data_IF_270120827488
#
_entry.id   IF_270120827488
#
_cell.length_a   1.000
_cell.length_b   1.000
_cell.length_c   1.000
_cell.angle_alpha   90.00
_cell.angle_beta   90.00
_cell.angle_gamma   90.00
#
_symmetry.space_group_name_H-M   'P 1'
#
loop_
_entity.id
_entity.type
_entity.pdbx_description
1 polymer ?
#
# COMPACT_ATOMS: atom_id res chain seq x y z
N UNK A 1 8.09 -21.12 4.56
CA UNK A 1 8.77 -20.49 2.88
C UNK A 1 9.09 -21.56 2.11
N UNK A 2 9.26 -22.97 2.44
CA UNK A 2 9.82 -23.95 1.58
C UNK A 2 8.82 -25.14 1.48
N UNK A 3 7.60 -24.93 2.04
CA UNK A 3 6.30 -25.76 1.50
C UNK A 3 5.36 -25.45 0.04
N UNK A 4 6.12 -24.12 -0.31
CA UNK A 4 5.18 -24.04 -1.67
C UNK A 4 5.99 -24.34 -2.76
N UNK A 5 7.30 -24.57 -2.76
CA UNK A 5 7.96 -25.14 -3.80
C UNK A 5 8.10 -26.66 -3.83
N UNK A 6 7.84 -27.37 -2.68
CA UNK A 6 6.80 -28.93 -2.83
C UNK A 6 5.60 -28.85 -2.98
N UNK A 7 4.89 -27.99 -2.68
CA UNK A 7 2.81 -28.06 -3.15
C UNK A 7 3.03 -27.76 -5.18
N UNK A 8 4.12 -26.79 -5.50
CA UNK A 8 4.55 -26.98 -7.06
C UNK A 8 4.97 -27.97 -7.21
N UNK A 9 6.01 -28.43 -7.45
CA UNK A 9 6.46 -29.98 -7.75
C UNK A 9 5.83 -30.98 -7.28
N UNK A 10 5.45 -31.39 -6.13
CA UNK A 10 4.40 -32.57 -5.95
C UNK A 10 2.71 -31.79 -6.46
N UNK A 11 2.51 -31.37 -6.67
CA UNK A 11 1.18 -31.14 -7.88
C UNK A 11 1.64 -31.35 -9.24
N UNK A 12 2.57 -31.01 -10.08
CA UNK A 12 3.31 -31.13 -11.13
C UNK A 12 3.39 -32.87 -11.14
N UNK A 13 4.45 -33.63 -9.78
CA UNK A 13 4.15 -35.32 -9.80
C UNK A 13 3.25 -35.54 -9.02
N UNK A 14 2.24 -35.04 -8.63
CA UNK A 14 0.41 -35.62 -8.42
C UNK A 14 -0.06 -35.63 -9.63
N UNK A 15 0.29 -34.74 -10.47
CA UNK A 15 -0.78 -34.90 -11.60
C UNK A 15 0.20 -35.80 -12.89
N UNK A 16 1.14 -36.03 -12.43
CA UNK A 16 1.91 -37.22 -13.27
C UNK A 16 1.79 -38.66 -12.68
N UNK A 17 1.44 -38.37 -11.64
CA UNK A 17 1.55 -39.52 -10.22
C UNK A 17 -0.01 -40.10 -10.43
N UNK A 18 -1.05 -39.00 -10.62
CA UNK A 18 -2.61 -39.58 -10.24
C UNK A 18 -3.08 -39.63 -12.35
N UNK A 19 -2.05 -40.42 -13.06
CA UNK A 19 -1.94 -41.39 -14.48
C UNK A 19 -2.68 -40.59 -15.14
N UNK A 20 -1.61 -40.53 -16.55
CA UNK A 20 -2.27 -40.51 -17.80
C UNK A 20 -2.98 -40.99 -18.40
N UNK A 21 -4.73 -40.52 -18.27
CA UNK A 21 -5.42 -40.94 -19.04
C UNK A 21 -4.99 -42.03 -19.80
N UNK A 22 -5.00 -43.26 -19.91
CA UNK A 22 -4.21 -44.22 -20.78
C UNK A 22 -5.24 -43.97 -22.27
N UNK A 23 -4.38 -44.09 -23.01
CA UNK A 23 -4.59 -43.71 -24.93
C UNK A 23 -5.90 -44.10 -25.22
N UNK A 24 -6.46 -45.17 -24.55
CA UNK A 24 -7.60 -45.82 -24.61
C UNK A 24 -9.14 -46.00 -23.94
N UNK A 25 -9.74 -44.69 -23.37
CA UNK A 25 -11.00 -44.50 -23.20
C UNK A 25 -11.49 -43.62 -24.33
N UNK A 26 -12.84 -44.69 -24.74
CA UNK A 26 -13.80 -43.95 -26.11
C UNK A 26 -14.03 -43.38 -25.77
N UNK A 27 -14.10 -42.52 -24.36
CA UNK A 27 -15.42 -41.46 -24.12
C UNK A 27 -14.75 -40.51 -23.77
N UNK A 28 -13.43 -39.94 -23.19
CA UNK A 28 -13.18 -38.97 -22.63
C UNK A 28 -12.68 -37.99 -23.64
N UNK A 29 -12.63 -36.53 -23.11
CA UNK A 29 -11.71 -36.15 -24.18
C UNK A 29 -10.32 -36.14 -24.50
N UNK A 30 -9.98 -35.95 -25.40
CA UNK A 30 -9.05 -36.38 -25.97
C UNK A 30 -7.46 -35.59 -24.89
N UNK A 31 -6.37 -37.04 -25.25
CA UNK A 31 -5.33 -36.45 -23.63
C UNK A 31 -5.17 -34.80 -23.93
N UNK A 32 -4.86 -34.64 -24.87
CA UNK A 32 -4.34 -33.16 -25.12
C UNK A 32 -5.05 -32.10 -24.65
N UNK A 33 -6.54 -32.34 -24.85
CA UNK A 33 -7.36 -31.10 -23.95
C UNK A 33 -7.39 -31.64 -22.60
N UNK A 34 -7.04 -33.19 -22.27
CA UNK A 34 -6.96 -32.95 -20.38
C UNK A 34 -6.03 -31.94 -19.98
N UNK A 35 -4.66 -32.00 -20.90
CA UNK A 35 -3.55 -31.28 -20.10
C UNK A 35 -3.51 -30.14 -20.69
N UNK A 36 -4.40 -29.68 -21.24
CA UNK A 36 -3.97 -28.02 -21.43
C UNK A 36 -5.33 -27.71 -20.56
N UNK A 37 -6.06 -28.40 -20.40
CA UNK A 37 -7.02 -27.49 -19.08
C UNK A 37 -6.57 -27.73 -17.83
N UNK A 38 -5.83 -28.84 -17.55
CA UNK A 38 -4.64 -28.82 -16.22
C UNK A 38 -3.75 -27.20 -16.29
N UNK A 39 -3.49 -27.40 -17.50
CA UNK A 39 -1.87 -25.94 -17.44
C UNK A 39 -2.85 -24.88 -17.31
N UNK A 40 -3.61 -24.72 -17.72
CA UNK A 40 -4.43 -23.78 -18.01
C UNK A 40 -5.08 -23.29 -16.53
N UNK A 41 -5.41 -24.28 -15.73
CA UNK A 41 -6.26 -24.03 -14.33
C UNK A 41 -4.85 -23.45 -13.58
N UNK A 42 -3.60 -24.29 -13.39
CA UNK A 42 -2.51 -23.75 -13.10
C UNK A 42 -2.06 -22.86 -13.24
N UNK A 43 -1.94 -22.56 -14.59
CA UNK A 43 -1.50 -20.97 -14.97
C UNK A 43 -2.15 -19.72 -14.50
N UNK A 44 -3.98 -19.91 -14.41
CA UNK A 44 -4.50 -18.77 -13.62
C UNK A 44 -4.51 -18.86 -11.94
N UNK A 45 -4.22 -19.72 -11.40
CA UNK A 45 -3.85 -20.12 -10.21
C UNK A 45 -2.54 -19.28 -9.53
N UNK A 46 -1.32 -20.11 -10.46
CA UNK A 46 -0.20 -19.40 -10.33
C UNK A 46 -0.49 -17.95 -10.63
N UNK A 47 -0.93 -17.12 -11.44
CA UNK A 47 -0.95 -15.92 -11.69
C UNK A 47 -2.08 -14.64 -10.79
N UNK A 48 -2.91 -15.99 -10.35
CA UNK A 48 -3.81 -15.33 -8.66
C UNK A 48 -2.88 -14.83 -7.73
N UNK A 49 -2.10 -16.03 -7.46
CA UNK A 49 -1.00 -16.06 -6.20
C UNK A 49 -0.18 -15.39 -6.60
N UNK A 50 0.56 -14.80 -7.89
CA UNK A 50 1.25 -13.83 -8.24
C UNK A 50 0.85 -12.41 -7.99
N UNK A 51 -0.04 -12.65 -7.99
CA UNK A 51 -0.48 -11.13 -8.29
C UNK A 51 -0.94 -10.68 -6.65
N UNK A 52 -1.33 -11.66 -5.81
CA UNK A 52 -1.45 -11.29 -4.29
C UNK A 52 -0.21 -11.31 -3.59
N UNK A 53 0.83 -12.01 -3.73
CA UNK A 53 2.35 -11.44 -3.00
C UNK A 53 2.65 -10.13 -2.73
N UNK A 54 3.03 -9.98 -1.87
CA UNK A 54 4.48 -8.65 -1.78
C UNK A 54 5.45 -8.75 -3.23
N UNK A 55 5.56 -7.62 -3.24
CA UNK A 55 6.64 -7.07 -4.48
C UNK A 55 8.17 -7.92 -3.99
N UNK A 56 8.62 -8.09 -2.77
CA UNK A 56 9.19 -9.05 -1.85
C UNK A 56 9.30 -10.66 -2.82
N UNK A 57 8.34 -10.79 -2.34
CA UNK A 57 8.13 -12.08 -2.65
C UNK A 57 8.12 -12.64 -4.25
N UNK A 58 7.86 -11.77 -4.76
CA UNK A 58 7.19 -11.68 -6.19
C UNK A 58 9.23 -12.06 -7.16
N UNK A 59 9.38 -11.30 -6.34
CA UNK A 59 11.19 -11.36 -6.64
C UNK A 59 11.78 -12.67 -6.41
N UNK A 60 11.45 -13.01 -5.37
CA UNK A 60 12.03 -14.20 -4.82
C UNK A 60 11.33 -15.56 -5.79
N UNK A 61 9.66 -15.29 -5.80
CA UNK A 61 9.14 -16.41 -6.98
C UNK A 61 9.64 -16.79 -8.23
N UNK A 62 10.41 -15.27 -8.91
CA UNK A 62 10.67 -15.62 -9.97
C UNK A 62 12.27 -16.08 -9.85
N UNK A 63 13.09 -15.51 -8.62
CA UNK A 63 14.46 -16.19 -9.05
C UNK A 63 13.93 -18.19 -8.83
N UNK A 64 13.26 -18.37 -8.08
CA UNK A 64 12.69 -19.68 -7.75
C UNK A 64 12.54 -20.47 -8.92
N UNK A 65 11.23 -19.88 -9.82
CA UNK A 65 11.15 -19.99 -11.05
C UNK A 65 12.39 -20.48 -11.44
N UNK A 66 12.79 -19.62 -11.95
CA UNK A 66 14.48 -19.71 -12.97
C UNK A 66 15.17 -20.84 -12.50
N UNK A 67 15.13 -21.04 -11.46
CA UNK A 67 16.64 -22.47 -10.82
C UNK A 67 16.30 -23.73 -11.66
N UNK A 68 14.84 -24.44 -12.25
CA UNK A 68 15.40 -25.44 -13.16
C UNK A 68 15.15 -25.41 -14.27
N UNK A 69 15.07 -24.10 -14.66
CA UNK A 69 15.15 -24.04 -16.21
C UNK A 69 17.14 -23.85 -16.40
N UNK A 70 17.46 -23.40 -14.99
CA UNK A 70 19.44 -23.54 -15.25
C UNK A 70 19.42 -24.75 -15.14
N UNK A 71 19.39 -25.33 -14.28
CA UNK A 71 19.58 -27.02 -13.85
C UNK A 71 18.94 -27.67 -14.88
N UNK A 72 18.18 -27.35 -15.76
CA UNK A 72 17.57 -28.17 -16.65
C UNK A 72 19.12 -28.15 -18.17
N UNK A 73 19.17 -27.08 -18.43
CA UNK A 73 20.35 -26.38 -19.19
C UNK A 73 21.40 -26.99 -19.25
N UNK A 74 21.72 -26.86 -18.18
CA UNK A 74 23.11 -27.23 -17.45
C UNK A 74 23.46 -28.46 -17.21
N UNK A 75 22.30 -29.76 -16.89
CA UNK A 75 22.34 -30.90 -17.01
C UNK A 75 22.23 -31.16 -18.79
N UNK A 76 21.61 -31.15 -19.85
CA UNK A 76 21.60 -31.20 -20.96
C UNK A 76 22.86 -30.95 -21.88
N UNK A 77 23.51 -29.21 -21.43
CA UNK A 77 24.94 -29.41 -21.80
C UNK A 77 25.75 -30.12 -21.55
N UNK A 78 26.01 -30.57 -19.84
CA UNK A 78 26.90 -31.66 -19.27
C UNK A 78 26.79 -32.59 -20.29
N UNK A 79 25.74 -33.24 -20.70
CA UNK A 79 25.59 -34.14 -21.72
C UNK A 79 25.84 -34.36 -22.77
N UNK A 80 25.71 -33.21 -23.68
CA UNK A 80 26.07 -32.81 -25.14
C UNK A 80 28.02 -32.60 -24.85
N UNK A 81 28.73 -31.98 -23.87
CA UNK A 81 29.95 -31.49 -23.96
C UNK A 81 30.76 -32.54 -23.04
N UNK A 82 30.43 -33.13 -22.61
CA UNK A 82 31.30 -33.55 -21.54
C UNK A 82 31.73 -32.82 -20.20
N UNK A 83 31.50 -31.18 -20.34
CA UNK A 83 32.21 -30.10 -19.18
C UNK A 83 31.73 -30.85 -17.77
N UNK A 84 32.25 -30.62 -16.97
CA UNK A 84 31.76 -30.87 -15.25
C UNK A 84 30.64 -29.74 -15.13
N UNK A 85 29.79 -30.62 -14.17
CA UNK A 85 28.63 -30.12 -13.70
C UNK A 85 29.06 -28.93 -13.29
N UNK A 86 29.47 -28.26 -12.65
CA UNK A 86 30.00 -27.09 -11.39
C UNK A 86 29.88 -25.69 -12.46
N UNK A 87 30.66 -26.27 -13.91
CA UNK A 87 31.16 -25.49 -14.75
C UNK A 87 30.14 -25.11 -15.90
N UNK A 88 29.63 -26.14 -16.05
CA UNK A 88 28.00 -26.01 -16.89
C UNK A 88 26.84 -25.33 -16.27
N UNK A 89 27.22 -25.16 -14.41
CA UNK A 89 26.07 -24.60 -13.84
C UNK A 89 26.24 -23.02 -13.55
N UNK A 90 27.62 -22.79 -13.50
CA UNK A 90 27.97 -21.52 -13.91
C UNK A 90 28.22 -20.91 -15.24
N UNK A 91 28.12 -21.31 -16.21
CA UNK A 91 27.82 -21.02 -17.36
C UNK A 91 26.64 -20.55 -17.61
N UNK A 92 25.72 -21.26 -17.20
CA UNK A 92 23.90 -20.81 -17.44
C UNK A 92 23.13 -20.06 -16.54
N UNK A 93 23.95 -19.86 -15.33
CA UNK A 93 23.59 -18.98 -14.13
C UNK A 93 24.11 -17.34 -15.14
N UNK A 94 25.49 -17.33 -15.73
CA UNK A 94 25.90 -15.98 -16.10
C UNK A 94 25.10 -15.86 -17.10
N UNK A 95 24.82 -16.78 -17.88
CA UNK A 95 23.87 -16.89 -19.43
C UNK A 95 22.46 -16.07 -19.10
N UNK A 96 22.05 -16.26 -17.58
CA UNK A 96 20.61 -16.47 -17.49
C UNK A 96 20.65 -15.27 -16.55
N UNK A 97 21.46 -14.48 -16.18
CA UNK A 97 21.61 -13.44 -15.10
C UNK A 97 22.23 -12.29 -16.21
N UNK A 98 22.52 -12.59 -17.53
CA UNK A 98 23.44 -11.48 -17.89
C UNK A 98 24.74 -10.79 -17.94
N UNK A 99 25.34 -11.34 -16.89
CA UNK A 99 26.41 -10.95 -16.29
C UNK A 99 27.50 -10.65 -17.40
N UNK A 100 27.65 -9.82 -17.56
CA UNK A 100 29.09 -8.38 -18.70
C UNK A 100 29.99 -9.52 -18.08
N UNK A 101 30.82 -9.84 -19.53
CA UNK A 101 32.05 -10.16 -19.62
C UNK A 101 32.54 -11.78 -20.46
N UNK A 102 31.20 -12.34 -20.59
CA UNK A 102 31.93 -13.91 -20.82
C UNK A 102 31.31 -13.95 -22.45
N UNK A 103 32.32 -14.31 -23.34
CA UNK A 103 32.37 -14.65 -24.87
C UNK A 103 32.38 -16.23 -24.71
N UNK A 104 31.42 -16.68 -24.90
CA UNK A 104 31.57 -18.46 -24.85
C UNK A 104 31.72 -18.90 -26.07
N UNK A 105 33.14 -19.64 -26.19
CA UNK A 105 32.86 -20.47 -27.68
C UNK A 105 32.54 -22.02 -27.16
N UNK A 106 32.61 -22.30 -28.30
CA UNK A 106 31.24 -23.22 -28.35
C UNK A 106 32.17 -24.97 -28.87
N UNK A 107 32.51 -25.97 -28.43
CA UNK A 107 33.07 -27.12 -29.55
C UNK A 107 32.14 -27.90 -30.18
N UNK A 108 30.53 -27.75 -30.27
CA UNK A 108 29.82 -28.48 -30.89
C UNK A 108 28.74 -27.50 -30.85
N UNK A 109 27.84 -27.91 -32.65
CA UNK A 109 26.86 -27.22 -33.20
C UNK A 109 25.58 -27.51 -32.52
N UNK A 110 25.51 -28.45 -31.45
CA UNK A 110 24.81 -28.89 -30.90
C UNK A 110 24.34 -28.22 -29.60
N UNK A 111 25.86 -27.63 -28.94
CA UNK A 111 26.01 -26.64 -27.74
C UNK A 111 25.99 -25.11 -28.25
N UNK A 112 26.23 -25.03 -29.67
CA UNK A 112 25.89 -23.83 -29.94
C UNK A 112 24.31 -23.25 -29.68
N UNK A 113 23.61 -24.44 -30.55
CA UNK A 113 22.11 -24.30 -30.55
C UNK A 113 21.47 -24.33 -29.17
N UNK A 114 21.52 -24.70 -28.33
CA UNK A 114 20.93 -24.85 -26.88
C UNK A 114 21.80 -23.72 -26.30
N UNK A 115 22.66 -22.94 -26.60
CA UNK A 115 23.20 -22.04 -25.74
C UNK A 115 22.55 -20.44 -26.31
N UNK A 116 22.49 -20.43 -27.94
CA UNK A 116 21.47 -19.66 -28.14
C UNK A 116 19.77 -20.05 -28.18
N UNK A 117 19.38 -20.95 -27.54
CA UNK A 117 17.94 -20.94 -27.48
C UNK A 117 17.37 -20.45 -26.48
N UNK A 118 18.78 -21.22 -25.25
CA UNK A 118 18.85 -20.60 -23.36
C UNK A 118 18.82 -19.01 -23.35
N UNK A 119 19.89 -18.32 -24.45
CA UNK A 119 19.96 -17.47 -24.51
C UNK A 119 18.92 -16.56 -24.77
N UNK A 120 18.07 -16.58 -25.92
CA UNK A 120 16.92 -15.82 -26.44
C UNK A 120 15.63 -15.60 -25.37
N UNK A 121 15.74 -16.89 -24.57
CA UNK A 121 14.58 -17.26 -23.98
C UNK A 121 14.81 -16.51 -21.96
N UNK A 122 16.58 -16.44 -21.87
CA UNK A 122 16.81 -15.80 -20.85
C UNK A 122 16.66 -14.17 -20.70
N UNK A 123 16.57 -13.79 -22.21
CA UNK A 123 16.82 -12.64 -22.64
C UNK A 123 14.97 -11.83 -22.41
N UNK A 124 14.49 -12.59 -23.36
CA UNK A 124 12.86 -12.52 -23.20
C UNK A 124 12.59 -12.51 -21.36
N UNK A 125 12.75 -13.62 -20.76
CA UNK A 125 11.99 -13.36 -19.15
C UNK A 125 12.92 -12.67 -18.42
N UNK A 126 13.84 -12.10 -18.89
CA UNK A 126 14.47 -10.97 -18.35
C UNK A 126 14.04 -9.26 -18.46
N UNK A 127 13.36 -9.31 -19.99
CA UNK A 127 12.70 -8.46 -20.32
C UNK A 127 11.05 -8.31 -19.72
N UNK A 128 10.63 -9.25 -19.58
CA UNK A 128 9.43 -9.51 -18.89
C UNK A 128 9.48 -9.40 -17.33
N UNK A 129 10.24 -9.41 -16.79
CA UNK A 129 10.71 -9.14 -14.88
C UNK A 129 10.69 -7.70 -14.89
N UNK A 130 12.04 -7.59 -15.74
CA UNK A 130 12.12 -6.02 -15.27
C UNK A 130 11.09 -4.91 -15.61
N UNK A 131 9.58 -5.86 -16.77
CA UNK A 131 8.50 -5.17 -16.50
C UNK A 131 7.39 -5.01 -15.71
N UNK A 132 7.54 -6.26 -14.77
CA UNK A 132 6.74 -6.43 -13.69
C UNK A 132 7.05 -5.57 -12.76
N UNK A 133 8.70 -5.41 -12.59
CA UNK A 133 9.29 -4.40 -11.41
C UNK A 133 9.15 -3.04 -11.99
N UNK A 134 9.46 -2.85 -12.71
CA UNK A 134 9.23 -0.95 -13.33
C UNK A 134 7.87 -0.72 -12.87
N UNK A 135 6.60 -1.62 -12.87
CA UNK A 135 5.59 -1.14 -12.70
C UNK A 135 5.25 -1.40 -11.07
N UNK A 136 5.71 -2.25 -10.65
CA UNK A 136 5.80 -2.19 -8.98
C UNK A 136 6.59 -1.07 -8.18
N UNK A 137 7.47 -0.68 -8.86
CA UNK A 137 8.61 0.38 -8.71
C UNK A 137 7.48 1.49 -8.82
N UNK A 138 6.75 2.15 -9.82
CA UNK A 138 5.95 2.80 -10.66
C UNK A 138 4.68 3.08 -9.56
N UNK A 139 4.20 2.02 -9.15
CA UNK A 139 2.99 1.79 -7.86
C UNK A 139 3.30 2.37 -6.60
N UNK A 140 4.67 1.22 -6.21
CA UNK A 140 5.42 2.11 -4.60
C UNK A 140 5.15 3.75 -5.16
N UNK A 141 5.87 4.16 -5.74
CA UNK A 141 6.25 6.05 -6.19
C UNK A 141 5.19 6.29 -6.09
N UNK A 142 3.70 5.97 -6.83
CA UNK A 142 2.66 6.58 -7.08
C UNK A 142 1.80 6.48 -5.21
N UNK A 143 1.82 5.59 -4.96
CA UNK A 143 1.35 5.28 -3.05
C UNK A 143 2.40 5.95 -2.55
N UNK A 144 3.69 6.28 -2.79
CA UNK A 144 4.30 7.20 -1.61
C UNK A 144 3.76 8.87 -1.95
N UNK A 145 3.51 8.98 -3.49
CA UNK A 145 3.40 10.48 -3.67
C UNK A 145 1.94 11.36 -3.05
N UNK A 146 0.67 10.03 -2.99
CA UNK A 146 -0.46 9.59 -2.64
C UNK A 146 -0.58 9.99 -1.10
N UNK A 147 0.32 9.12 -0.74
CA UNK A 147 0.83 9.63 0.65
C UNK A 147 -0.11 8.04 1.66
N UNK A 148 0.25 7.11 0.92
CA UNK A 148 -0.86 5.96 1.42
C UNK A 148 -0.24 5.40 2.24
N UNK A 149 0.98 5.65 2.96
CA UNK A 149 1.90 5.32 3.95
C UNK A 149 1.19 5.79 5.34
N UNK A 150 0.89 5.27 6.94
CA UNK A 150 0.56 5.51 7.97
C UNK A 150 1.87 6.40 8.57
N UNK A 151 0.94 7.82 9.25
CA UNK A 151 1.95 8.67 10.25
C UNK A 151 2.07 7.78 10.95
N UNK A 152 3.64 7.41 11.99
CA UNK A 152 3.37 6.79 13.49
C UNK A 152 3.74 7.68 14.03
N UNK A 153 3.09 8.67 14.74
CA UNK A 153 3.44 9.73 15.72
C UNK A 153 2.12 9.63 16.76
N UNK A 154 2.75 10.28 17.84
CA UNK A 154 1.40 10.43 19.60
C UNK A 154 1.22 11.55 19.29
N UNK A 155 0.27 11.83 20.26
CA UNK A 155 0.16 12.98 20.60
C UNK A 155 0.54 14.73 20.44
N UNK A 156 0.26 14.00 18.42
CA UNK A 156 0.21 15.24 17.32
C UNK A 156 -1.12 16.18 17.67
N UNK A 157 -1.09 17.24 16.51
CA UNK A 157 -2.32 17.81 15.80
C UNK A 157 -2.56 17.00 14.60
N UNK A 158 -4.04 16.79 14.81
CA UNK A 158 -5.22 16.18 13.45
C UNK A 158 -6.03 17.27 13.16
N UNK A 159 -5.72 17.64 11.42
CA UNK A 159 -6.53 18.24 11.26
C UNK A 159 -7.30 17.56 9.77
N UNK A 160 -9.10 17.55 9.83
CA UNK A 160 -9.58 16.92 9.32
C UNK A 160 -10.71 17.83 8.26
N UNK A 161 -10.94 17.36 7.38
CA UNK A 161 -10.63 18.13 5.66
C UNK A 161 -9.76 19.12 5.53
N UNK A 162 -10.34 19.58 4.27
CA UNK A 162 -9.62 20.84 3.83
C UNK A 162 -10.79 21.66 3.24
N UNK A 163 -10.91 22.98 3.78
CA UNK A 163 -11.19 24.32 3.01
C UNK A 163 -10.00 25.36 3.12
N UNK A 164 -10.60 26.80 2.97
CA UNK A 164 -9.75 27.76 2.23
C UNK A 164 -9.11 28.32 3.25
N UNK A 165 -9.81 28.03 4.70
CA UNK A 165 -9.56 28.32 6.18
C UNK A 165 -8.01 27.73 6.52
N UNK A 166 -7.68 26.39 5.83
CA UNK A 166 -6.77 25.45 6.44
C UNK A 166 -5.30 26.23 6.72
N UNK A 167 -4.88 26.60 4.99
CA UNK A 167 -4.25 27.63 5.33
C UNK A 167 -3.68 28.64 6.34
N UNK A 168 -5.03 29.17 6.55
CA UNK A 168 -4.83 30.29 7.64
C UNK A 168 -4.68 30.00 8.71
N UNK A 169 -5.82 28.46 8.93
CA UNK A 169 -5.27 28.00 10.80
C UNK A 169 -3.71 27.71 10.35
N UNK A 170 -3.12 26.96 9.28
CA UNK A 170 -1.77 26.78 9.46
C UNK A 170 -0.63 27.68 9.91
N UNK A 171 -1.16 28.77 9.32
CA UNK A 171 -0.16 30.33 9.61
C UNK A 171 -0.72 30.38 11.32
N UNK A 172 -1.55 30.46 11.82
CA UNK A 172 -2.05 31.49 12.65
C UNK A 172 -1.12 30.12 14.00
N UNK A 173 -0.96 28.96 13.68
CA UNK A 173 -0.22 27.70 14.31
C UNK A 173 1.07 28.23 14.23
N UNK A 174 1.94 28.38 13.41
CA UNK A 174 2.95 29.01 12.79
C UNK A 174 3.48 30.78 13.93
N UNK A 175 2.62 31.08 13.50
CA UNK A 175 2.82 32.66 14.19
C UNK A 175 2.24 32.53 15.56
N UNK A 176 1.36 31.56 16.23
CA UNK A 176 1.50 31.47 17.60
C UNK A 176 3.01 30.47 18.44
N UNK A 177 3.12 29.86 17.45
CA UNK A 177 4.85 28.76 17.83
C UNK A 177 6.04 30.01 18.07
N UNK A 178 6.13 31.28 17.26
CA UNK A 178 6.88 32.38 17.18
C UNK A 178 6.51 33.39 18.51
N UNK A 179 4.98 33.48 18.72
CA UNK A 179 4.84 34.44 20.14
C UNK A 179 4.73 33.81 20.90
N UNK A 180 5.22 32.19 21.61
CA UNK A 180 5.49 31.32 22.06
C UNK A 180 6.65 31.41 22.77
N UNK A 181 7.33 31.16 21.79
CA UNK A 181 9.03 31.06 22.30
C UNK A 181 9.02 32.77 22.61
N UNK A 182 9.03 34.23 21.65
CA UNK A 182 9.13 35.11 22.30
C UNK A 182 8.86 35.32 23.47
N UNK A 183 7.15 34.84 23.81
CA UNK A 183 7.19 34.93 25.62
C UNK A 183 7.93 34.07 26.65
N UNK A 184 8.76 33.12 25.92
CA UNK A 184 9.40 32.01 26.80
C UNK A 184 8.62 31.17 27.99
N UNK A 185 7.42 31.07 27.31
CA UNK A 185 6.01 29.82 28.24
C UNK A 185 6.49 28.22 27.84
N UNK A 186 7.45 27.26 27.99
CA UNK A 186 7.20 26.00 27.60
C UNK A 186 6.17 25.67 27.66
N UNK A 187 5.32 26.01 27.76
CA UNK A 187 4.18 24.84 28.29
C UNK A 187 3.51 25.10 26.75
N UNK A 188 3.35 26.21 26.44
CA UNK A 188 2.64 26.87 25.21
C UNK A 188 3.81 26.67 23.93
N UNK A 189 4.78 26.39 24.07
CA UNK A 189 5.74 26.01 23.17
C UNK A 189 5.63 24.76 22.60
N UNK A 190 5.53 23.70 23.95
CA UNK A 190 5.12 22.48 23.49
C UNK A 190 3.66 21.95 22.81
N UNK A 191 3.10 22.87 23.38
CA UNK A 191 1.59 22.42 22.08
C UNK A 191 2.02 22.76 20.48
N UNK A 192 2.77 23.89 20.79
CA UNK A 192 2.74 24.53 18.94
C UNK A 192 3.82 24.20 18.27
N UNK A 193 4.96 23.39 19.01
CA UNK A 193 6.08 22.70 18.31
C UNK A 193 5.70 21.59 17.71
N UNK A 194 4.57 20.34 18.31
CA UNK A 194 3.79 19.32 17.92
C UNK A 194 3.51 19.02 16.50
N UNK A 195 3.73 17.87 15.91
CA UNK A 195 3.55 17.57 14.17
C UNK A 195 2.13 17.91 14.41
N UNK A 196 1.62 17.76 12.83
CA UNK A 196 0.56 18.52 12.49
C UNK A 196 0.08 17.62 11.14
N UNK A 197 -1.12 16.61 11.37
CA UNK A 197 -1.45 15.55 10.45
C UNK A 197 -2.55 15.72 9.79
N UNK A 198 -2.55 16.49 8.32
CA UNK A 198 -4.04 16.48 7.74
C UNK A 198 -4.19 15.75 7.16
N UNK A 199 -5.83 15.27 7.33
CA UNK A 199 -6.45 14.16 6.19
C UNK A 199 -7.75 15.09 5.85
N UNK A 200 -8.02 15.10 3.82
CA UNK A 200 -8.65 15.66 3.52
C UNK A 200 -8.99 14.68 2.04
N UNK A 201 -10.05 15.07 1.46
CA UNK A 201 -10.30 14.54 0.01
C UNK A 201 -9.74 15.10 -0.75
N UNK A 202 -8.11 15.69 -0.79
CA UNK A 202 -7.94 16.66 -2.04
C UNK A 202 -6.71 15.73 -2.17
N UNK A 203 -6.25 16.01 -3.20
CA UNK A 203 -4.87 15.37 -3.93
C UNK A 203 -3.87 15.90 -3.32
N UNK A 204 -3.33 15.14 -2.78
CA UNK A 204 -1.76 15.34 -1.90
C UNK A 204 -0.54 16.48 -2.15
N UNK A 205 -0.68 16.58 -3.79
CA UNK A 205 0.17 17.03 -4.40
C UNK A 205 -0.26 18.63 -4.33
N UNK A 206 -1.53 19.17 -4.31
CA UNK A 206 -2.10 20.25 -4.04
C UNK A 206 -1.61 20.66 -2.87
N UNK A 207 -2.28 19.96 -2.21
CA UNK A 207 -2.00 20.52 -0.40
C UNK A 207 -0.77 20.63 -0.32
N UNK A 208 0.21 19.88 -0.33
CA UNK A 208 2.06 19.88 -0.03
C UNK A 208 1.98 20.98 -1.52
N UNK A 209 1.51 21.27 -2.55
CA UNK A 209 2.39 22.60 -3.01
C UNK A 209 1.31 23.85 -2.11
N UNK A 210 0.57 23.85 -1.51
CA UNK A 210 -0.43 24.94 -0.84
C UNK A 210 0.31 25.08 0.76
N UNK A 211 0.36 23.92 1.43
CA UNK A 211 1.70 24.07 2.29
C UNK A 211 3.22 24.71 2.20
N UNK A 212 3.95 24.21 1.07
CA UNK A 212 5.26 24.68 0.75
C UNK A 212 4.91 26.00 0.60
N UNK A 213 3.71 26.29 -0.14
CA UNK A 213 3.70 28.20 -0.08
C UNK A 213 3.66 28.79 0.86
N UNK A 214 3.38 28.42 2.25
CA UNK A 214 3.65 29.01 2.99
C UNK A 214 4.52 29.36 4.10
N UNK A 215 5.40 28.03 3.56
CA UNK A 215 6.71 28.10 4.75
C UNK A 215 6.48 27.60 5.85
N UNK A 216 5.50 27.17 6.03
CA UNK A 216 4.76 26.72 8.13
C UNK A 216 5.57 25.47 8.18
N UNK A 217 6.86 25.02 7.29
CA UNK A 217 7.31 23.55 7.81
C UNK A 217 8.57 23.80 8.58
N UNK A 218 8.78 25.22 8.62
CA UNK A 218 10.13 25.76 9.16
C UNK A 218 10.09 25.63 10.64
N UNK A 219 8.39 25.64 11.23
CA UNK A 219 8.31 26.13 12.60
C UNK A 219 7.60 24.41 13.11
N UNK A 220 7.19 23.77 12.30
CA UNK A 220 6.46 22.40 13.10
C UNK A 220 6.25 21.53 11.79
N UNK A 221 6.31 20.12 11.91
CA UNK A 221 6.47 19.27 10.64
C UNK A 221 5.02 19.19 10.69
N UNK A 222 4.77 19.07 9.17
CA UNK A 222 3.28 18.84 8.50
C UNK A 222 3.12 17.38 7.61
N UNK A 223 2.45 16.88 7.56
CA UNK A 223 1.77 15.30 7.03
C UNK A 223 0.79 15.84 6.32
N UNK A 224 0.44 16.36 5.19
CA UNK A 224 -0.73 16.20 3.98
C UNK A 224 -0.62 14.54 3.92
N UNK A 225 -2.31 13.72 3.80
CA UNK A 225 -3.05 12.68 3.23
C UNK A 225 -4.05 13.04 2.64
N UNK A 226 -4.20 12.46 1.93
CA UNK A 226 -5.42 12.18 0.74
C UNK A 226 -6.11 11.03 1.10
N UNK A 227 -7.52 11.41 1.71
CA UNK A 227 -8.62 10.03 2.02
C UNK A 227 -9.34 10.48 2.23
N UNK A 228 -10.74 10.27 2.94
CA UNK A 228 -11.95 10.33 3.48
C UNK A 228 -12.14 10.50 4.95
N UNK A 229 -12.69 11.13 5.27
CA UNK A 229 -12.67 11.59 6.77
C UNK A 229 -13.79 10.33 7.70
N UNK A 230 -14.61 9.93 7.08
CA UNK A 230 -15.47 8.87 7.04
C UNK A 230 -15.14 7.67 7.02
N UNK A 231 -14.06 7.25 6.41
CA UNK A 231 -13.66 5.90 6.11
C UNK A 231 -12.18 5.89 7.69
N UNK A 232 -13.00 5.49 8.84
CA UNK A 232 -11.80 4.44 9.68
C UNK A 232 -10.53 4.02 9.38
N UNK A 233 -10.32 3.57 8.33
CA UNK A 233 -9.11 3.26 7.38
C UNK A 233 -8.04 4.48 7.20
N UNK A 234 -8.79 5.48 6.45
CA UNK A 234 -8.24 6.81 6.24
C UNK A 234 -7.69 7.66 7.46
N UNK A 235 -8.24 7.72 8.31
CA UNK A 235 -8.32 8.00 10.06
C UNK A 235 -7.05 7.22 10.75
N UNK A 236 -6.80 6.02 10.02
CA UNK A 236 -5.49 5.35 10.54
C UNK A 236 -4.57 6.43 10.01
N UNK A 237 -4.27 6.00 8.98
CA UNK A 237 -3.55 6.45 7.85
C UNK A 237 -2.68 8.32 8.77
N UNK A 238 -3.55 8.61 9.24
CA UNK A 238 -3.04 9.83 9.61
C UNK A 238 -2.58 9.78 11.56
N UNK A 239 -3.12 8.36 11.94
CA UNK A 239 -3.01 8.19 13.57
C UNK A 239 -4.37 8.88 14.65
N UNK A 240 -5.60 9.15 13.78
CA UNK A 240 -6.14 9.89 14.58
C UNK A 240 -6.11 9.57 16.04
N UNK A 241 -6.38 8.36 15.83
CA UNK A 241 -6.65 7.83 17.65
C UNK A 241 -5.38 7.98 18.69
N UNK A 242 -4.19 8.64 17.72
CA UNK A 242 -2.97 9.06 19.12
C UNK A 242 -3.21 10.32 18.64
N UNK A 243 -3.88 10.64 18.51
CA UNK A 243 -3.29 12.36 18.30
C UNK A 243 -4.04 12.85 19.71
N UNK A 244 -3.75 14.37 20.07
CA UNK A 244 -3.78 14.72 21.33
C UNK A 244 -5.26 15.86 20.67
N UNK A 245 -5.35 16.19 19.87
CA UNK A 245 -6.33 17.25 19.24
C UNK A 245 -6.98 17.07 18.21
N UNK A 246 -7.99 16.88 17.83
CA UNK A 246 -8.34 16.62 16.32
C UNK A 246 -9.14 17.89 15.83
N UNK A 247 -8.73 18.44 15.17
CA UNK A 247 -9.95 19.45 14.22
C UNK A 247 -10.11 18.90 13.31
N UNK A 248 -11.34 19.66 13.41
CA UNK A 248 -12.55 19.02 12.10
C UNK A 248 -13.03 20.36 11.53
N UNK A 249 -12.70 20.37 10.42
CA UNK A 249 -12.81 21.51 9.14
C UNK A 249 -14.27 21.20 8.40
N UNK A 250 -14.87 22.05 8.07
CA UNK A 250 -16.18 21.76 7.20
C UNK A 250 -15.53 21.42 5.50
N UNK A 251 -15.39 20.22 4.88
CA UNK A 251 -15.44 19.98 3.72
C UNK A 251 -15.40 20.96 2.45
N UNK A 252 -14.61 21.67 1.71
CA UNK A 252 -14.99 21.99 0.60
C UNK A 252 -15.50 21.69 -0.43
N UNK A 253 -17.32 21.46 -0.33
CA UNK A 253 -17.68 20.87 -1.95
C UNK A 253 -17.68 21.56 -2.69
N UNK A 254 -17.47 21.40 -4.02
CA UNK A 254 -17.32 21.84 -5.17
C UNK A 254 -18.24 22.13 -6.05
N UNK A 255 -19.49 22.12 -5.51
CA UNK A 255 -20.98 22.41 -6.15
C UNK A 255 -21.82 22.80 -4.86
N UNK A 256 -23.01 23.54 -5.55
CA UNK A 256 -24.01 23.79 -4.78
C UNK A 256 -25.02 22.82 -3.97
N UNK A 257 -24.25 22.18 -2.85
CA UNK A 257 -24.40 21.42 -1.66
C UNK A 257 -24.89 22.34 -1.08
N UNK A 258 -26.51 21.19 -0.77
CA UNK A 258 -27.36 21.82 0.53
C UNK A 258 -26.49 21.89 1.82
N UNK A 259 -26.41 22.98 2.54
CA UNK A 259 -25.72 22.94 3.78
C UNK A 259 -25.67 21.73 5.07
N UNK A 260 -26.84 21.39 4.45
CA UNK A 260 -27.10 20.09 5.54
C UNK A 260 -26.18 18.92 5.16
N UNK A 261 -26.03 18.06 4.22
CA UNK A 261 -24.78 17.67 3.46
C UNK A 261 -23.57 17.88 4.02
N UNK A 262 -23.11 19.12 3.98
CA UNK A 262 -21.53 19.36 4.56
C UNK A 262 -21.65 19.36 5.99
N UNK A 263 -23.13 19.31 7.06
CA UNK A 263 -23.13 19.05 8.36
C UNK A 263 -23.13 17.50 8.80
N UNK A 264 -23.93 16.72 7.54
CA UNK A 264 -24.11 15.51 7.82
C UNK A 264 -22.22 15.06 7.83
N UNK A 265 -21.45 15.56 6.99
CA UNK A 265 -20.18 14.81 6.67
C UNK A 265 -19.49 15.48 7.24
N UNK A 266 -19.26 16.20 8.51
CA UNK A 266 -18.43 17.19 9.36
C UNK A 266 -19.23 15.94 10.69
N UNK A 267 -20.55 15.81 10.63
CA UNK A 267 -20.99 15.20 11.89
C UNK A 267 -19.92 13.72 12.09
N UNK A 268 -20.50 13.07 10.38
CA UNK A 268 -20.05 11.60 10.20
C UNK A 268 -18.23 11.54 10.57
N UNK A 269 -17.50 12.69 10.17
CA UNK A 269 -16.21 12.80 10.64
C UNK A 269 -15.84 12.39 11.74
N UNK A 270 -16.83 13.57 12.82
CA UNK A 270 -17.08 13.56 14.07
C UNK A 270 -16.80 12.92 14.36
N UNK A 271 -18.09 11.64 14.55
CA UNK A 271 -18.32 9.90 14.91
C UNK A 271 -17.07 9.13 14.71
N UNK A 272 -16.66 9.43 13.49
CA UNK A 272 -15.42 8.58 13.42
C UNK A 272 -14.46 8.55 14.32
N UNK A 273 -13.99 10.09 13.96
CA UNK A 273 -12.77 10.23 15.08
C UNK A 273 -13.30 10.16 16.41
N UNK A 274 -14.34 10.04 16.93
CA UNK A 274 -14.65 9.84 18.72
C UNK A 274 -14.65 8.33 18.85
N UNK A 275 -14.98 7.74 17.67
CA UNK A 275 -14.94 6.25 17.82
C UNK A 275 -13.54 5.64 17.87
N UNK A 276 -12.57 6.22 16.78
CA UNK A 276 -11.40 5.82 17.14
C UNK A 276 -10.29 6.72 17.98
N UNK A 277 -10.70 7.64 18.69
CA UNK A 277 -10.15 8.17 19.98
C UNK A 277 -11.31 9.19 21.20
N UNK A 278 -11.24 8.44 22.23
CA UNK A 278 -11.83 8.35 23.08
C UNK A 278 -11.65 9.71 24.06
N UNK A 279 -9.98 9.73 23.96
CA UNK A 279 -9.21 10.28 25.04
C UNK A 279 -9.39 12.17 24.36
N UNK A 280 -9.44 12.42 23.03
CA UNK A 280 -9.20 13.73 22.34
C UNK A 280 -10.31 14.60 22.79
N UNK A 281 -9.01 15.92 22.38
CA UNK A 281 -10.11 17.35 22.75
C UNK A 281 -10.63 17.14 20.83
N UNK A 282 -11.58 17.14 20.68
CA UNK A 282 -12.06 17.34 19.24
C UNK A 282 -12.92 18.49 19.37
N UNK A 283 -12.19 19.68 18.40
CA UNK A 283 -13.05 21.05 17.89
C UNK A 283 -13.31 21.01 16.74
N UNK A 284 -15.11 21.01 16.20
CA UNK A 284 -15.81 21.08 15.33
C UNK A 284 -16.05 22.51 14.84
N UNK A 285 -15.43 22.76 13.63
CA UNK A 285 -16.24 23.98 12.84
C UNK A 285 -17.25 23.69 12.23
N UNK A 286 -18.05 24.69 13.19
CA UNK A 286 -19.63 25.01 12.61
C UNK A 286 -19.69 25.68 11.46
N UNK A 287 -20.79 25.24 10.14
CA UNK A 287 -21.20 26.06 9.68
C UNK A 287 -21.99 27.42 10.10
N UNK A 288 -21.84 29.01 9.82
CA UNK A 288 -21.92 29.88 9.66
C UNK A 288 -24.19 30.18 10.27
N UNK A 289 -24.87 29.46 9.52
CA UNK A 289 -26.04 29.35 9.35
C UNK A 289 -26.84 28.53 10.97
N UNK A 290 -25.88 28.33 11.91
CA UNK A 290 -26.43 27.93 13.47
C UNK A 290 -25.58 28.95 14.20
N UNK A 291 -26.08 30.27 13.99
CA UNK A 291 -26.15 31.57 14.71
C UNK A 291 -27.43 31.91 15.21
N UNK A 292 -27.58 31.16 16.42
CA UNK A 292 -29.03 31.95 17.36
C UNK A 292 -30.93 31.33 17.19
N UNK A 293 -30.63 30.65 15.76
CA UNK A 293 -32.09 30.79 15.96
C UNK A 293 -32.75 29.28 15.94
N UNK A 294 -31.85 28.43 15.93
CA UNK A 294 -32.33 26.23 16.03
C UNK A 294 -31.77 26.06 16.74
N UNK A 295 -32.49 26.03 18.11
CA UNK A 295 -32.36 25.07 19.00
C UNK A 295 -32.71 23.57 18.76
N UNK A 296 -33.45 22.98 17.70
CA UNK A 296 -32.49 21.92 17.14
C UNK A 296 -31.91 21.60 16.88
N UNK A 297 -30.80 22.03 16.06
CA UNK A 297 -29.59 21.44 15.75
C UNK A 297 -28.44 21.80 16.36
N UNK A 298 -28.66 22.26 17.57
CA UNK A 298 -27.93 22.19 18.62
C UNK A 298 -28.13 21.01 19.67
N UNK A 299 -29.54 20.42 19.90
CA UNK A 299 -30.01 19.20 20.43
C UNK A 299 -29.65 18.43 19.82
N UNK A 300 -29.50 17.93 18.24
CA UNK A 300 -29.42 17.10 17.31
C UNK A 300 -28.00 16.77 17.77
N UNK A 301 -26.93 17.99 17.59
CA UNK A 301 -25.40 17.37 18.00
C UNK A 301 -25.29 17.09 19.27
N UNK A 302 -26.08 17.92 20.76
CA UNK A 302 -25.88 17.03 21.53
C UNK A 302 -26.43 15.42 21.66
N UNK A 303 -27.35 15.21 20.93
CA UNK A 303 -27.96 14.53 21.05
C UNK A 303 -27.15 13.03 20.13
N UNK A 304 -26.41 13.36 18.98
CA UNK A 304 -25.48 12.62 18.64
C UNK A 304 -24.79 12.20 19.17
N UNK A 305 -24.01 13.24 19.87
CA UNK A 305 -22.64 13.24 21.42
C UNK A 305 -23.32 12.50 22.72
N UNK A 306 -24.67 12.80 22.74
CA UNK A 306 -25.00 12.05 23.90
C UNK A 306 -25.77 10.48 23.54
N UNK A 307 -26.39 10.28 22.59
CA UNK A 307 -26.21 9.06 22.23
C UNK A 307 -25.12 8.01 21.95
N UNK A 308 -24.02 8.94 21.90
CA UNK A 308 -22.60 7.80 21.61
C UNK A 308 -22.19 7.82 23.31
N UNK A 309 -22.43 8.14 24.00
CA UNK A 309 -22.77 8.31 25.85
C UNK A 309 -22.90 6.89 26.53
N UNK A 310 -24.03 6.13 25.78
CA UNK A 310 -24.06 4.80 26.62
C UNK A 310 -23.18 3.68 25.96
N UNK A 311 -22.60 4.04 24.99
CA UNK A 311 -21.01 3.48 24.40
C UNK A 311 -19.75 3.19 24.82
N UNK A 312 -19.91 5.05 25.88
CA UNK A 312 -18.69 5.34 26.73
C UNK A 312 -18.77 4.48 28.09
N UNK A 313 -19.74 4.38 28.45
CA UNK A 313 -19.94 4.16 30.50
C UNK A 313 -20.19 2.23 30.30
N UNK A 314 -20.00 1.29 29.19
CA UNK A 314 -20.01 -0.05 29.09
C UNK A 314 -18.54 -0.78 29.69
N UNK A 315 -17.38 0.00 29.90
CA UNK A 315 -16.67 -0.69 30.70
C UNK A 315 -15.55 0.32 31.80
N UNK A 316 -16.36 0.46 32.60
CA UNK A 316 -15.76 0.81 34.04
C UNK A 316 -15.54 0.08 34.88
N UNK A 317 -15.07 -1.36 34.49
CA UNK A 317 -14.01 -1.89 35.60
C UNK A 317 -13.47 -1.17 36.72
N UNK A 318 -13.49 -1.29 38.30
CA UNK A 318 -13.41 -1.12 39.54
C UNK A 318 -12.30 -1.20 39.27
N UNK A 319 -11.50 0.09 39.45
CA UNK A 319 -9.78 0.14 40.08
C UNK A 319 -10.11 1.19 41.65
N UNK A 320 -10.02 1.27 42.19
CA UNK A 320 -9.54 2.17 43.20
C UNK A 320 -8.24 3.07 43.26
#
# INVERSE_FOLDING_TARGET
>A
PGWLQFMVIFSVMAALAHGIPSLASPTGPPAAQWLRDVLLAQLDWLATLFGSLNAILKFVFVIVAAMPFVLLSSVFYHRLTGTPLPASLIKFYVLFNRVPGNLFSEPSAAAIVLVNAVYYLSTFSFALMFGVVTEEVKRTYQNLQEGVYQVHQRGHLVIVNWNSFTPLVLKMLADGQLQAAARGCPEDLAFYSKPVNILADKPKAEMDKQINGLGVRRFFEVHARSGQATVPKDLKLISAGKAARVLIMQPECGGHGNGLEDQARVAASAMAVSMLNRGAHVVVQSPSMVSSENKSSKEYLRAAVKACEPVLTGHGGSLQ
#
